data_IF_801602232190
#
_entry.id   IF_801602232190
#
_cell.length_a   1.000
_cell.length_b   1.000
_cell.length_c   1.000
_cell.angle_alpha   90.00
_cell.angle_beta   90.00
_cell.angle_gamma   90.00
#
_symmetry.space_group_name_H-M   'P 1'
#
loop_
_entity.id
_entity.type
_entity.pdbx_description
1 polymer ?
#
# COMPACT_ATOMS: atom_id res chain seq x y z
N UNK A 1 15.75 -2.78 -7.72
CA UNK A 1 14.43 -3.45 -6.91
C UNK A 1 15.00 -4.89 -7.01
N UNK A 2 14.97 -5.53 -5.44
CA UNK A 2 14.99 -7.33 -5.30
C UNK A 2 15.01 -7.72 -6.39
N UNK A 3 15.11 -9.35 -5.89
CA UNK A 3 14.47 -10.54 -7.40
C UNK A 3 12.96 -10.65 -6.88
N UNK A 4 13.18 -11.09 -5.12
CA UNK A 4 11.59 -10.70 -4.91
C UNK A 4 10.75 -9.75 -5.04
N UNK A 5 11.01 -9.00 -5.61
CA UNK A 5 9.72 -7.86 -6.18
C UNK A 5 9.28 -7.94 -7.10
N UNK A 6 10.69 -8.41 -8.39
CA UNK A 6 10.24 -8.69 -9.48
C UNK A 6 9.47 -10.07 -9.78
N UNK A 7 9.71 -11.12 -8.98
CA UNK A 7 9.31 -12.50 -8.82
C UNK A 7 7.23 -12.25 -8.57
N UNK A 8 7.48 -10.74 -7.61
CA UNK A 8 5.78 -10.50 -7.02
C UNK A 8 5.46 -9.93 -8.25
N UNK A 9 6.00 -8.94 -8.83
CA UNK A 9 5.15 -8.46 -9.61
C UNK A 9 5.24 -9.30 -10.90
N UNK A 10 5.38 -10.28 -11.08
CA UNK A 10 5.10 -11.38 -12.11
C UNK A 10 3.74 -12.64 -11.46
N UNK A 11 3.96 -12.80 -10.17
CA UNK A 11 3.14 -13.58 -9.41
C UNK A 11 1.85 -12.80 -9.35
N UNK A 12 1.26 -11.63 -9.31
CA UNK A 12 -0.04 -11.04 -9.04
C UNK A 12 -0.01 -10.24 -10.57
N UNK A 13 0.67 -10.62 -11.50
CA UNK A 13 0.39 -10.29 -13.10
C UNK A 13 0.16 -8.44 -12.91
N UNK A 14 1.01 -7.62 -11.41
CA UNK A 14 0.81 -6.65 -11.66
C UNK A 14 1.29 -5.78 -13.13
N UNK A 15 2.15 -5.81 -13.72
CA UNK A 15 1.94 -5.27 -15.50
C UNK A 15 0.96 -5.22 -15.81
N UNK A 16 0.29 -6.31 -15.89
CA UNK A 16 -0.94 -6.56 -16.60
C UNK A 16 -1.99 -5.58 -15.87
N UNK A 17 -2.66 -5.72 -14.52
CA UNK A 17 -3.39 -4.84 -13.73
C UNK A 17 -2.90 -3.08 -13.71
N UNK A 18 -1.75 -2.96 -14.02
CA UNK A 18 -1.40 -1.53 -13.77
C UNK A 18 -1.67 -0.99 -12.53
N UNK A 19 -2.17 -1.53 -11.53
CA UNK A 19 -1.90 -1.03 -10.18
C UNK A 19 -1.37 -2.12 -9.07
N UNK A 20 -0.93 -1.50 -8.03
CA UNK A 20 -0.76 -2.29 -7.01
C UNK A 20 -1.70 -2.86 -5.82
N UNK A 21 -1.18 -3.23 -4.30
CA UNK A 21 -1.81 -3.81 -3.72
C UNK A 21 -2.87 -2.99 -2.58
N UNK A 22 -2.58 -2.22 -3.05
CA UNK A 22 -3.78 -0.51 -2.53
C UNK A 22 -4.21 -0.13 -3.18
N UNK A 23 -4.48 -0.30 -4.74
CA UNK A 23 -5.21 -0.20 -5.76
C UNK A 23 -4.67 0.85 -6.32
N UNK A 24 -3.16 1.42 -6.30
CA UNK A 24 -2.35 2.61 -6.89
C UNK A 24 -1.75 2.11 -7.94
N UNK A 25 -2.28 2.66 -9.11
CA UNK A 25 -1.76 3.37 -10.58
C UNK A 25 -0.90 3.24 -10.78
N UNK A 26 0.21 2.36 -11.43
CA UNK A 26 1.59 2.67 -12.01
C UNK A 26 1.99 2.51 -13.20
N UNK A 27 3.26 3.08 -14.17
CA UNK A 27 3.11 3.25 -15.23
C UNK A 27 4.48 2.23 -15.39
N UNK A 28 5.44 2.42 -14.79
CA UNK A 28 6.52 1.52 -14.46
C UNK A 28 7.05 0.93 -13.45
N UNK A 29 7.20 -0.48 -13.49
CA UNK A 29 7.95 -1.06 -12.58
C UNK A 29 9.07 -0.59 -11.24
N UNK A 30 10.13 0.37 -12.28
CA UNK A 30 10.74 1.34 -11.71
C UNK A 30 10.29 2.21 -10.12
N UNK A 31 8.90 2.75 -10.39
CA UNK A 31 8.06 2.90 -9.28
C UNK A 31 7.39 1.85 -8.42
N UNK A 32 7.66 0.73 -8.23
CA UNK A 32 7.12 0.41 -7.37
C UNK A 32 8.32 -0.72 -6.49
N UNK A 33 7.50 -0.90 -5.44
CA UNK A 33 8.94 -1.54 -3.72
C UNK A 33 8.05 -2.40 -3.05
N UNK A 34 8.79 -2.96 -2.45
CA UNK A 34 8.63 -4.47 -1.84
C UNK A 34 8.33 -3.44 -0.20
N UNK A 35 6.99 -3.51 0.72
CA UNK A 35 6.63 -3.45 2.05
C UNK A 35 6.42 -4.68 2.69
N UNK A 36 7.02 -4.66 3.55
CA UNK A 36 6.88 -5.58 4.95
C UNK A 36 5.70 -5.56 5.34
N UNK A 37 4.41 -6.61 5.55
CA UNK A 37 3.73 -7.00 6.24
C UNK A 37 3.09 -7.76 7.37
N UNK A 38 3.97 -8.75 7.88
CA UNK A 38 4.11 -9.37 9.12
C UNK A 38 5.35 -8.71 10.22
N UNK A 39 6.53 -9.20 9.34
CA UNK A 39 7.83 -8.82 10.23
C UNK A 39 8.02 -7.51 9.44
N UNK A 40 8.37 -6.23 10.30
CA UNK A 40 9.33 -5.03 9.69
C UNK A 40 10.12 -5.46 9.53
N UNK A 41 11.02 -4.58 8.35
CA UNK A 41 12.68 -4.82 8.29
C UNK A 41 13.34 -4.46 9.34
N UNK A 42 12.85 -3.60 10.23
CA UNK A 42 13.28 -2.99 11.45
C UNK A 42 13.66 -3.99 12.60
N UNK A 43 12.69 -5.05 12.55
CA UNK A 43 12.48 -6.08 13.18
C UNK A 43 13.84 -7.65 12.31
N UNK A 44 14.47 -7.42 11.60
CA UNK A 44 14.76 -8.43 10.72
C UNK A 44 13.65 -9.23 9.80
N UNK A 45 12.85 -8.20 9.69
CA UNK A 45 11.88 -9.39 8.67
C UNK A 45 12.10 -9.36 7.22
N UNK A 46 12.14 -11.13 7.21
CA UNK A 46 12.56 -11.84 5.49
C UNK A 46 11.97 -10.90 4.70
N UNK A 47 12.54 -11.27 3.34
CA UNK A 47 11.99 -10.27 1.97
C UNK A 47 11.45 -11.59 1.44
N UNK A 48 10.77 -11.91 1.98
CA UNK A 48 10.09 -13.18 0.88
C UNK A 48 8.88 -12.92 0.40
N UNK A 49 8.05 -13.60 -0.42
CA UNK A 49 6.54 -13.38 -0.47
C UNK A 49 5.18 -13.47 0.19
N UNK A 50 5.72 -14.39 1.44
CA UNK A 50 4.30 -14.12 2.61
C UNK A 50 4.44 -13.31 2.93
N UNK A 51 5.96 -12.13 3.04
CA UNK A 51 5.88 -11.27 4.05
C UNK A 51 6.22 -9.88 3.45
N UNK A 52 5.31 -10.10 2.26
CA UNK A 52 5.67 -8.57 1.03
C UNK A 52 4.09 -8.20 0.29
N UNK A 53 4.31 -7.06 0.28
CA UNK A 53 3.15 -6.24 -1.03
C UNK A 53 3.93 -5.86 -1.67
N UNK A 54 3.82 -5.74 -2.97
CA UNK A 54 3.94 -4.38 -3.54
C UNK A 54 3.25 -3.41 -3.69
N UNK A 55 4.39 -1.99 -3.51
CA UNK A 55 3.30 -0.87 -3.10
C UNK A 55 4.40 0.07 -4.18
N UNK A 56 3.44 0.79 -4.47
CA UNK A 56 3.87 2.07 -5.20
C UNK A 56 4.66 3.13 -4.23
N UNK A 57 5.81 3.87 -4.73
CA UNK A 57 6.95 4.88 -3.96
C UNK A 57 6.35 6.27 -4.54
N UNK A 58 6.51 6.62 -2.86
CA UNK A 58 6.00 8.22 -3.15
C UNK A 58 4.92 8.41 -3.26
N UNK A 59 3.54 7.20 -3.23
CA UNK A 59 2.40 7.29 -3.03
C UNK A 59 1.86 6.01 -1.97
N UNK A 60 1.20 5.09 -2.13
CA UNK A 60 0.94 4.00 -1.05
C UNK A 60 1.66 3.74 -0.33
N UNK A 61 3.09 3.51 -0.72
CA UNK A 61 4.18 2.57 0.17
C UNK A 61 4.05 3.76 1.37
N UNK A 62 4.38 5.16 0.72
CA UNK A 62 4.96 6.11 1.75
C UNK A 62 3.55 6.68 3.02
N UNK A 63 2.73 6.78 1.85
CA UNK A 63 1.07 6.39 2.57
C UNK A 63 0.82 6.02 3.53
N UNK A 64 0.77 4.31 3.46
CA UNK A 64 0.63 3.18 4.54
C UNK A 64 1.46 3.57 5.33
N UNK A 65 2.76 3.99 5.51
CA UNK A 65 3.82 4.84 6.46
C UNK A 65 3.48 5.57 7.49
N UNK A 66 2.96 6.53 6.25
CA UNK A 66 1.91 7.88 7.08
C UNK A 66 0.99 7.22 8.18
N UNK A 67 0.30 6.50 7.50
CA UNK A 67 -1.52 6.01 8.07
C UNK A 67 -0.52 5.19 9.70
N UNK A 68 0.59 3.95 9.70
CA UNK A 68 1.29 3.19 11.11
C UNK A 68 1.54 4.72 11.81
N UNK A 69 2.18 5.57 11.62
CA UNK A 69 2.41 6.88 12.88
C UNK A 69 0.96 7.85 13.22
N UNK A 70 0.03 7.46 12.57
CA UNK A 70 -1.00 8.46 13.34
C UNK A 70 -2.16 7.54 13.59
N UNK A 71 -2.57 6.43 12.87
CA UNK A 71 -3.67 5.75 12.99
C UNK A 71 -3.21 4.10 12.93
N UNK A 72 -2.51 3.57 13.79
CA UNK A 72 -2.13 2.09 13.68
C UNK A 72 -3.45 1.02 13.85
N UNK A 73 -4.43 1.59 14.00
CA UNK A 73 -5.49 1.15 13.89
C UNK A 73 -5.71 0.32 12.58
N UNK A 74 -5.91 1.61 12.04
CA UNK A 74 -6.77 1.51 9.96
C UNK A 74 -5.29 1.11 9.38
N UNK A 75 -4.06 1.44 9.83
CA UNK A 75 -2.70 0.89 9.34
C UNK A 75 -2.84 -0.92 9.64
N UNK A 76 -3.56 -1.53 10.82
CA UNK A 76 -3.25 -3.12 10.86
C UNK A 76 -4.25 -3.47 9.73
N UNK A 77 -5.86 -3.15 9.90
CA UNK A 77 -6.92 -3.23 9.09
C UNK A 77 -6.40 -3.32 7.45
N UNK A 78 -5.69 -2.17 7.16
CA UNK A 78 -5.35 -1.97 5.74
C UNK A 78 -4.21 -3.53 5.25
N UNK A 79 -3.38 -3.20 6.07
CA UNK A 79 -1.96 -4.53 6.42
C UNK A 79 -2.94 -5.96 6.01
N UNK A 80 -3.64 -6.07 6.66
CA UNK A 80 -4.94 -7.00 7.13
C UNK A 80 -5.33 -7.77 5.52
N UNK A 81 -5.97 -6.77 4.62
CA UNK A 81 -6.44 -6.91 3.55
C UNK A 81 -5.38 -7.44 2.45
N UNK A 82 -4.20 -6.49 2.78
CA UNK A 82 -2.74 -7.07 1.95
C UNK A 82 -2.24 -8.51 2.28
N UNK A 83 -2.49 -8.49 2.96
CA UNK A 83 -1.77 -10.12 3.69
C UNK A 83 -3.59 -11.35 3.02
N UNK A 84 -4.46 -11.12 3.08
CA UNK A 84 -5.30 -12.12 2.63
C UNK A 84 -5.19 -11.68 0.81
N UNK A 85 -4.98 -10.68 0.09
CA UNK A 85 -4.57 -10.77 -0.98
C UNK A 85 -3.14 -11.63 -1.89
N UNK A 86 -2.24 -11.87 -0.60
CA UNK A 86 -1.05 -11.89 -0.61
C UNK A 86 -1.65 -13.70 -0.62
N UNK A 87 -2.09 -14.37 0.54
CA UNK A 87 -2.47 -15.81 0.87
C UNK A 87 -3.27 -16.12 -0.98
N UNK A 88 -4.20 -15.37 -1.07
CA UNK A 88 -4.90 -15.83 -2.40
C UNK A 88 -4.30 -16.13 -3.30
N UNK A 89 -2.92 -14.94 -3.33
CA UNK A 89 -2.17 -14.97 -4.83
C UNK A 89 -2.83 -14.25 -5.55
N UNK A 90 -3.44 -13.28 -5.59
CA UNK A 90 -4.10 -12.23 -6.47
C UNK A 90 -4.46 -11.12 -5.85
N UNK A 91 -4.99 -9.67 -6.41
CA UNK A 91 -5.60 -8.49 -5.44
C UNK A 91 -7.17 -8.75 -5.80
N UNK A 92 -7.75 -9.06 -5.22
CA UNK A 92 -9.26 -9.43 -4.97
C UNK A 92 -9.71 -8.22 -4.80
N UNK A 93 -11.23 -7.46 -6.12
CA UNK A 93 -12.06 -6.51 -5.76
C UNK A 93 -12.40 -6.15 -4.47
N UNK A 94 -13.15 -7.17 -3.88
CA UNK A 94 -13.26 -6.87 -2.28
C UNK A 94 -12.34 -6.39 -1.44
N UNK A 95 -11.12 -7.11 -1.12
CA UNK A 95 -9.93 -6.75 -0.36
C UNK A 95 -9.82 -4.85 -1.12
N UNK A 96 -9.57 -4.31 -2.44
CA UNK A 96 -9.28 -3.81 -2.77
C UNK A 96 -10.59 -2.44 -2.54
N UNK A 97 -11.82 -2.53 -2.19
CA UNK A 97 -12.49 -2.11 -1.97
C UNK A 97 -13.30 -1.73 -0.38
N UNK A 98 -12.07 -2.38 0.59
CA UNK A 98 -12.32 -2.48 1.70
C UNK A 98 -11.41 -1.90 2.36
N UNK A 99 -9.74 -1.79 1.22
CA UNK A 99 -8.48 -0.48 1.49
C UNK A 99 -9.17 0.44 1.26
N UNK A 100 -10.11 0.65 0.34
CA UNK A 100 -10.11 1.98 -0.43
C UNK A 100 -11.18 2.91 0.32
N UNK A 101 -12.20 2.01 1.43
CA UNK A 101 -13.33 2.40 2.51
C UNK A 101 -12.33 3.10 3.67
N UNK A 102 -11.43 2.23 4.06
CA UNK A 102 -10.26 2.16 5.09
C UNK A 102 -9.79 3.52 4.94
N UNK A 103 -8.96 4.10 3.67
CA UNK A 103 -8.51 5.03 3.24
C UNK A 103 -9.09 6.17 3.11
N UNK A 104 -10.87 6.30 2.91
CA UNK A 104 -11.40 7.35 3.06
C UNK A 104 -11.73 7.60 4.38
N UNK A 105 -11.66 6.40 5.07
CA UNK A 105 -12.29 7.09 6.66
C UNK A 105 -10.91 8.07 7.13
N UNK A 106 -9.72 7.41 7.16
CA UNK A 106 -8.67 8.04 7.70
C UNK A 106 -8.46 9.62 7.00
N UNK A 107 -8.87 9.58 5.50
CA UNK A 107 -8.52 11.07 4.80
C UNK A 107 -9.78 11.71 5.48
N UNK A 108 -10.95 11.22 5.81
CA UNK A 108 -12.16 12.23 6.39
C UNK A 108 -11.33 12.93 7.76
N UNK A 109 -11.11 11.64 8.75
CA UNK A 109 -10.59 11.78 10.06
C UNK A 109 -9.64 12.69 10.14
N UNK A 110 -8.62 12.52 9.25
CA UNK A 110 -7.43 13.47 8.97
C UNK A 110 -7.26 14.42 8.17
N UNK A 111 -8.39 15.15 7.47
CA UNK A 111 -8.46 15.95 6.09
C UNK A 111 -7.77 17.15 6.46
N UNK A 112 -7.75 17.93 7.87
CA UNK A 112 -7.42 19.08 7.93
C UNK A 112 -5.84 18.98 8.99
N UNK A 113 -5.44 17.81 9.34
CA UNK A 113 -4.39 17.17 9.84
C UNK A 113 -2.94 18.24 8.81
N UNK A 114 -2.34 18.93 9.79
CA UNK A 114 -0.69 19.63 9.56
C UNK A 114 0.44 19.19 9.66
N UNK A 115 0.95 18.89 9.03
CA UNK A 115 2.81 18.96 9.19
C UNK A 115 3.15 20.13 10.87
N UNK A 116 4.43 19.76 10.57
CA UNK A 116 4.85 20.89 12.00
C UNK A 116 5.65 22.11 10.95
N UNK A 117 5.93 22.18 9.89
CA UNK A 117 5.65 22.81 8.54
C UNK A 117 4.43 23.77 8.01
N UNK A 118 3.08 23.18 8.54
CA UNK A 118 1.91 23.83 7.87
C UNK A 118 1.60 23.24 6.73
N UNK A 119 2.11 22.29 6.31
CA UNK A 119 1.69 21.60 5.76
C UNK A 119 0.77 20.52 5.67
N UNK A 120 -0.63 20.31 4.42
CA UNK A 120 -1.59 19.22 4.69
C UNK A 120 -0.30 17.62 5.10
N UNK A 121 -1.15 17.22 6.00
CA UNK A 121 -0.49 15.78 6.05
C UNK A 121 -0.67 14.65 4.85
N UNK A 122 -2.15 14.95 4.40
CA UNK A 122 -2.66 14.01 3.42
C UNK A 122 -2.35 14.95 1.83
N UNK A 123 -1.73 14.44 1.41
CA UNK A 123 -0.98 14.92 -0.47
C UNK A 123 -2.18 14.70 -1.10
N UNK A 124 -2.46 15.22 -2.04
CA UNK A 124 -3.27 14.90 -3.21
C UNK A 124 -3.12 13.80 -3.91
N UNK A 125 -1.87 13.64 -4.28
CA UNK A 125 -1.39 12.62 -4.98
C UNK A 125 -1.43 11.29 -4.25
N UNK A 126 -2.05 11.07 -3.04
CA UNK A 126 -2.25 10.14 -2.16
C UNK A 126 -3.97 9.79 -2.67
N UNK A 127 -4.44 10.24 -3.22
CA UNK A 127 -5.77 10.40 -3.43
C UNK A 127 -5.77 9.92 -5.00
N UNK A 128 -5.68 10.83 -5.30
CA UNK A 128 -5.54 10.72 -7.19
C UNK A 128 -5.71 9.26 -7.83
N UNK A 129 -4.34 8.90 -7.15
CA UNK A 129 -3.75 8.09 -8.08
C UNK A 129 -4.40 6.37 -8.37
N UNK A 130 -5.37 6.47 -7.26
CA UNK A 130 -6.36 5.09 -7.43
C UNK A 130 -6.91 4.89 -8.70
N UNK A 131 -7.38 3.50 -8.81
CA UNK A 131 -7.99 2.74 -9.65
C UNK A 131 -9.76 3.12 -9.04
N UNK A 132 -10.76 3.10 -9.78
CA UNK A 132 -12.09 3.30 -9.53
C UNK A 132 -12.46 1.67 -9.29
N UNK A 133 -13.78 1.64 -8.15
CA UNK A 133 -14.15 0.79 -7.72
C UNK A 133 -15.29 0.51 -7.61
#
# INVERSE_FOLDING_TARGET
MKQVTKDMIHIYRLNKLKYDFAGYTFNNNHELSFHHLIIANRDGGPYIVDNGAILKQRTSHDYIHRIEQLDPEIFYLITSEMIDENIKGYLDIQNLRKIRMLLEYFEKEHCSTRTKNGKLLIKESYIRDRIKL
#
